data_IF_430345197234
#
_entry.id   IF_430345197234
#
_cell.length_a   1.000
_cell.length_b   1.000
_cell.length_c   1.000
_cell.angle_alpha   90.00
_cell.angle_beta   90.00
_cell.angle_gamma   90.00
#
_symmetry.space_group_name_H-M   'P 1'
#
loop_
_entity.id
_entity.type
_entity.pdbx_description
1 polymer ?
#
# COMPACT_ATOMS: atom_id res chain seq x y z
N UNK A 1 29.59 1.08 -19.56
CA UNK A 1 28.20 0.44 -18.68
C UNK A 1 28.46 -0.89 -17.70
N UNK A 2 29.69 -1.46 -17.71
CA UNK A 2 29.81 -2.99 -16.95
C UNK A 2 30.41 -2.42 -15.28
N UNK A 3 30.84 -1.56 -14.89
CA UNK A 3 30.68 -1.06 -13.69
C UNK A 3 29.79 -0.87 -12.71
N UNK A 4 28.81 -0.35 -13.09
CA UNK A 4 27.54 -0.18 -12.56
C UNK A 4 27.15 -1.52 -12.30
N UNK A 5 26.85 -2.27 -12.84
CA UNK A 5 26.43 -3.81 -12.42
C UNK A 5 27.02 -4.26 -11.01
N UNK A 6 28.70 -4.13 -10.97
CA UNK A 6 29.30 -4.68 -10.10
C UNK A 6 29.10 -4.43 -8.40
N UNK A 7 29.14 -2.73 -8.73
CA UNK A 7 28.53 -2.40 -7.40
C UNK A 7 27.40 -2.55 -6.54
N UNK A 8 26.34 -2.78 -7.52
CA UNK A 8 24.82 -3.29 -7.16
C UNK A 8 24.93 -4.33 -6.54
N UNK A 9 25.76 -5.39 -7.10
CA UNK A 9 25.81 -7.14 -6.61
C UNK A 9 25.68 -6.94 -5.40
N UNK A 10 26.61 -6.63 -4.35
CA UNK A 10 26.86 -6.73 -2.84
C UNK A 10 25.66 -6.03 -2.39
N UNK A 11 25.07 -4.99 -2.59
CA UNK A 11 23.54 -4.64 -1.96
C UNK A 11 22.51 -5.23 -2.15
N UNK A 12 22.61 -5.66 -3.29
CA UNK A 12 21.69 -6.45 -3.75
C UNK A 12 21.72 -7.93 -2.78
N UNK A 13 22.25 -8.34 -2.60
CA UNK A 13 22.36 -9.71 -1.80
C UNK A 13 22.34 -9.37 -0.49
N UNK A 14 22.40 -8.43 0.25
CA UNK A 14 22.15 -7.63 1.51
C UNK A 14 21.25 -7.96 2.11
N UNK A 15 20.13 -7.34 1.15
CA UNK A 15 18.66 -6.85 1.34
C UNK A 15 18.00 -8.22 0.47
N UNK A 16 18.02 -9.58 0.45
CA UNK A 16 17.37 -10.47 0.00
C UNK A 16 17.09 -10.83 1.59
N UNK A 17 15.86 -10.39 2.24
CA UNK A 17 15.35 -11.04 3.75
C UNK A 17 14.66 -12.33 2.87
N UNK A 18 15.70 -13.13 3.70
CA UNK A 18 14.53 -14.54 3.29
C UNK A 18 14.50 -15.69 2.21
N UNK A 19 15.72 -15.97 1.74
CA UNK A 19 15.88 -17.22 1.07
C UNK A 19 15.90 -18.00 2.33
N UNK A 20 16.05 -18.07 3.64
CA UNK A 20 16.13 -18.77 4.94
C UNK A 20 15.32 -18.62 5.67
N UNK A 21 14.54 -17.65 5.84
CA UNK A 21 13.35 -17.25 6.68
C UNK A 21 12.05 -17.65 6.13
N UNK A 22 11.46 -19.11 6.43
CA UNK A 22 10.09 -19.66 6.36
C UNK A 22 9.20 -18.77 6.59
N UNK A 23 8.84 -18.00 6.65
CA UNK A 23 7.96 -16.59 7.22
C UNK A 23 6.36 -17.60 7.20
N UNK A 24 6.56 -18.39 6.18
CA UNK A 24 5.25 -19.50 6.87
C UNK A 24 5.33 -20.39 7.92
N UNK A 25 6.57 -20.24 8.71
CA UNK A 25 6.57 -20.81 10.21
C UNK A 25 6.18 -19.86 10.71
N UNK A 26 6.90 -18.48 10.80
CA UNK A 26 6.69 -17.50 11.60
C UNK A 26 5.45 -16.81 11.68
N UNK A 27 4.52 -16.99 10.78
CA UNK A 27 3.49 -16.02 10.62
C UNK A 27 2.38 -17.09 10.24
N UNK A 28 2.83 -18.35 10.77
CA UNK A 28 1.32 -19.64 11.02
C UNK A 28 1.07 -19.90 9.08
N UNK A 29 1.74 -20.24 8.61
CA UNK A 29 1.16 -21.48 7.55
C UNK A 29 1.12 -22.87 8.44
N UNK A 30 1.15 -22.87 9.35
CA UNK A 30 0.61 -23.92 10.39
C UNK A 30 -0.89 -23.72 10.74
N UNK A 31 -1.88 -23.62 10.17
CA UNK A 31 -2.91 -23.13 9.89
C UNK A 31 -3.87 -24.17 10.75
N UNK A 32 -3.06 -25.32 11.54
CA UNK A 32 -3.73 -26.66 11.87
C UNK A 32 -2.95 -26.56 13.26
N UNK A 33 -3.21 -25.39 13.97
CA UNK A 33 -3.23 -25.33 15.90
C UNK A 33 -4.17 -26.47 15.81
N UNK A 34 -3.76 -27.44 16.38
CA UNK A 34 -5.00 -29.02 17.20
C UNK A 34 -6.27 -29.11 15.61
N UNK A 35 -5.69 -29.32 14.67
CA UNK A 35 -6.59 -29.69 13.34
C UNK A 35 -7.63 -28.61 12.44
N UNK A 36 -7.75 -27.80 13.44
CA UNK A 36 -8.59 -26.72 12.56
C UNK A 36 -8.01 -25.95 11.31
N UNK A 37 -8.99 -25.70 10.24
CA UNK A 37 -8.23 -24.82 9.27
C UNK A 37 -7.54 -23.90 9.27
N UNK A 38 -7.07 -23.06 8.45
CA UNK A 38 -6.72 -21.74 8.60
C UNK A 38 -7.98 -20.94 8.34
N UNK A 39 -8.43 -19.73 9.40
CA UNK A 39 -9.90 -19.04 9.12
C UNK A 39 -9.20 -18.37 7.79
N UNK A 40 -10.27 -18.00 7.07
CA UNK A 40 -10.36 -17.04 5.87
C UNK A 40 -10.04 -15.47 6.32
N UNK A 41 -9.37 -14.57 5.65
CA UNK A 41 -9.53 -13.47 5.89
C UNK A 41 -10.95 -13.11 6.02
N UNK A 42 -11.84 -13.36 5.45
CA UNK A 42 -13.64 -13.07 5.72
C UNK A 42 -13.98 -13.36 7.15
N UNK A 43 -13.23 -14.51 7.29
CA UNK A 43 -13.63 -14.92 8.79
C UNK A 43 -12.64 -14.69 9.97
N UNK A 44 -11.49 -14.27 9.94
CA UNK A 44 -10.82 -13.25 10.74
C UNK A 44 -11.05 -11.85 10.89
N UNK A 45 -11.80 -11.41 9.72
CA UNK A 45 -12.57 -9.91 9.83
C UNK A 45 -13.88 -9.91 10.21
N UNK A 46 -14.50 -10.94 11.07
CA UNK A 46 -15.77 -11.21 11.50
C UNK A 46 -15.04 -11.10 12.95
N UNK A 47 -13.83 -11.25 13.71
CA UNK A 47 -13.47 -11.34 14.82
C UNK A 47 -13.17 -9.79 15.20
N UNK A 48 -14.51 -9.19 16.19
CA UNK A 48 -14.31 -7.53 16.50
C UNK A 48 -12.61 -7.02 16.43
N UNK A 49 -11.92 -7.64 17.72
CA UNK A 49 -10.32 -7.49 17.63
C UNK A 49 -9.62 -7.72 16.46
N UNK A 50 -9.53 -8.11 15.63
CA UNK A 50 -9.13 -8.29 14.41
C UNK A 50 -9.62 -6.73 13.09
N UNK A 51 -10.84 -7.24 13.35
CA UNK A 51 -11.33 -5.67 12.87
C UNK A 51 -10.82 -4.30 13.54
N UNK A 52 -11.12 -4.03 14.68
CA UNK A 52 -10.27 -3.25 15.26
C UNK A 52 -8.85 -2.58 15.41
N UNK A 53 -8.29 -3.75 15.38
CA UNK A 53 -6.84 -3.29 14.68
C UNK A 53 -6.70 -3.19 13.58
N UNK A 54 -7.42 -3.35 12.40
CA UNK A 54 -7.01 -2.96 11.31
C UNK A 54 -7.60 -1.73 10.95
N UNK A 55 -8.34 -1.27 11.77
CA UNK A 55 -9.20 0.22 11.79
C UNK A 55 -8.50 1.12 12.14
N UNK A 56 -7.89 0.60 13.21
CA UNK A 56 -6.79 1.79 13.73
C UNK A 56 -5.77 2.01 12.72
N UNK A 57 -5.27 1.24 12.56
CA UNK A 57 -4.28 1.41 11.43
C UNK A 57 -4.83 1.72 10.51
N UNK A 58 -5.46 2.07 9.91
CA UNK A 58 -6.32 2.61 8.47
C UNK A 58 -6.34 4.06 8.94
N UNK A 59 -7.42 4.16 10.11
CA UNK A 59 -7.63 5.60 10.70
C UNK A 59 -5.88 6.43 10.77
N UNK A 60 -4.83 5.59 11.13
CA UNK A 60 -3.91 6.65 11.78
C UNK A 60 -3.20 6.72 10.30
N UNK A 61 -3.15 5.76 9.47
CA UNK A 61 -2.04 6.39 8.38
C UNK A 61 -2.62 7.65 7.63
N UNK A 62 -4.22 6.70 7.19
CA UNK A 62 -4.98 7.99 6.60
C UNK A 62 -5.51 9.38 7.10
N UNK A 63 -4.89 9.39 8.57
CA UNK A 63 -4.75 10.84 8.91
C UNK A 63 -3.81 11.65 8.63
N UNK A 64 -2.54 10.84 7.89
CA UNK A 64 -0.80 11.24 7.55
C UNK A 64 -1.04 12.23 5.88
N UNK A 65 -1.58 13.40 5.57
CA UNK A 65 -1.55 14.15 4.32
C UNK A 65 -0.58 13.27 3.40
N UNK A 66 -0.66 12.84 2.89
CA UNK A 66 -0.05 12.63 0.89
C UNK A 66 0.38 13.85 0.19
N UNK A 67 1.26 14.64 0.49
CA UNK A 67 2.01 15.29 0.18
C UNK A 67 2.88 15.36 -1.15
N UNK A 68 2.71 15.64 -2.35
CA UNK A 68 3.67 15.65 -3.76
C UNK A 68 4.23 16.47 -3.46
N UNK A 69 5.52 16.33 -3.71
CA UNK A 69 6.94 17.21 -4.14
C UNK A 69 7.66 16.93 -5.36
N UNK A 70 8.76 18.29 -5.66
CA UNK A 70 9.04 18.59 -6.47
C UNK A 70 10.68 18.65 -6.04
N UNK A 71 11.45 17.50 -7.02
CA UNK A 71 12.56 18.01 -6.76
C UNK A 71 13.15 19.42 -7.14
N UNK A 72 13.80 20.25 -6.34
CA UNK A 72 14.68 21.60 -7.21
C UNK A 72 16.46 20.93 -7.68
N UNK A 73 16.75 22.20 -8.34
CA UNK A 73 18.09 21.60 -9.07
C UNK A 73 18.99 21.45 -8.05
N UNK A 74 18.68 22.09 -6.61
CA UNK A 74 19.77 22.18 -5.71
C UNK A 74 19.64 21.45 -4.57
N UNK A 75 18.49 19.98 -4.93
CA UNK A 75 19.00 18.98 -3.69
C UNK A 75 17.79 19.33 -3.02
N UNK A 76 17.02 20.38 -2.84
CA UNK A 76 15.46 20.78 -2.52
C UNK A 76 14.55 19.90 -3.02
N UNK A 77 13.65 20.27 -1.50
CA UNK A 77 12.06 19.71 -2.06
C UNK A 77 11.54 20.71 -1.36
N UNK A 78 10.08 20.74 -2.75
CA UNK A 78 9.32 21.95 -3.20
C UNK A 78 8.19 21.48 -2.92
N UNK A 79 6.77 21.70 -2.57
CA UNK A 79 5.67 21.08 -2.79
C UNK A 79 4.80 21.42 -4.32
N UNK A 80 4.31 20.77 -4.96
CA UNK A 80 4.40 20.44 -6.20
C UNK A 80 2.65 20.57 -6.44
N UNK A 81 1.99 22.18 -5.52
CA UNK A 81 0.94 21.97 -5.37
C UNK A 81 -0.11 22.18 -7.10
N UNK A 82 0.71 22.47 -7.92
CA UNK A 82 0.04 22.44 -9.59
C UNK A 82 0.18 21.46 -10.25
N UNK A 83 0.67 19.97 -9.75
CA UNK A 83 0.95 18.85 -10.11
C UNK A 83 -0.62 18.17 -10.14
N UNK A 84 -0.74 17.66 -11.10
CA UNK A 84 -2.33 17.06 -11.33
C UNK A 84 -2.91 16.08 -10.09
N UNK A 85 -1.35 15.28 -9.49
CA UNK A 85 -1.79 14.22 -8.71
C UNK A 85 -1.97 15.02 -7.21
N UNK A 86 -1.42 16.43 -6.87
CA UNK A 86 -1.08 17.03 -5.75
C UNK A 86 -3.09 17.03 -5.30
N UNK A 87 -4.05 17.34 -6.14
CA UNK A 87 -5.52 17.39 -5.93
C UNK A 87 -5.69 15.88 -5.64
N UNK A 88 -5.55 14.54 -6.05
CA UNK A 88 -5.62 13.44 -6.63
C UNK A 88 -5.53 13.00 -5.16
N UNK A 89 -4.25 12.72 -5.00
CA UNK A 89 -3.94 12.28 -3.49
C UNK A 89 -3.92 13.19 -1.88
N UNK A 90 -4.03 14.35 -2.67
CA UNK A 90 -4.49 15.01 -1.62
C UNK A 90 -5.57 15.65 -0.49
N UNK A 91 -6.68 15.62 -1.45
CA UNK A 91 -8.01 16.38 -1.62
C UNK A 91 -9.13 15.39 -1.69
N UNK A 92 -8.95 14.20 -3.05
CA UNK A 92 -10.43 13.67 -3.71
C UNK A 92 -10.08 12.87 -5.11
N UNK A 93 -9.44 11.57 -4.20
CA UNK A 93 -9.48 10.62 -5.46
C UNK A 93 -9.94 10.30 -6.11
N UNK A 94 -11.49 10.20 -6.07
CA UNK A 94 -12.56 9.95 -7.21
C UNK A 94 -13.88 10.78 -6.40
N UNK A 95 -14.76 10.92 -7.21
CA UNK A 95 -16.09 11.84 -7.17
C UNK A 95 -17.02 11.30 -5.57
N UNK A 96 -16.81 9.86 -5.37
CA UNK A 96 -17.12 9.16 -4.17
C UNK A 96 -16.98 9.42 -2.91
N UNK A 97 -15.25 9.81 -3.13
CA UNK A 97 -14.74 9.24 -1.77
C UNK A 97 -13.75 10.80 -1.60
N UNK A 98 -12.95 10.35 0.08
CA UNK A 98 -12.02 11.59 0.50
C UNK A 98 -10.76 10.85 0.06
N UNK A 99 -9.43 12.11 -0.19
CA UNK A 99 -8.30 11.28 0.20
C UNK A 99 -7.85 10.50 1.74
N UNK A 100 -8.35 10.87 2.77
CA UNK A 100 -8.85 10.17 3.82
C UNK A 100 -9.19 8.28 3.69
N UNK A 101 -10.71 8.48 3.84
CA UNK A 101 -11.66 7.53 3.34
C UNK A 101 -10.53 6.33 2.16
N UNK A 102 -9.94 6.96 1.23
CA UNK A 102 -9.22 6.19 0.05
C UNK A 102 -8.15 5.39 0.80
N UNK A 103 -7.73 6.36 1.63
CA UNK A 103 -5.54 6.02 2.53
C UNK A 103 -6.66 5.15 3.42
N UNK A 104 -7.19 5.11 4.21
CA UNK A 104 -8.14 4.53 5.08
C UNK A 104 -8.35 2.36 4.54
N UNK A 105 -9.31 3.06 3.62
CA UNK A 105 -9.33 1.82 2.04
C UNK A 105 -7.95 1.19 1.92
N UNK A 106 -7.36 1.72 1.28
CA UNK A 106 -5.71 0.97 0.80
C UNK A 106 -5.25 0.45 1.81
N UNK A 107 -4.91 0.99 3.07
CA UNK A 107 -4.28 0.50 4.27
C UNK A 107 -4.99 -0.61 4.94
N UNK A 108 -6.46 -0.50 4.89
CA UNK A 108 -7.23 -1.57 5.06
C UNK A 108 -6.90 -3.56 4.28
N UNK A 109 -7.26 -2.62 3.28
CA UNK A 109 -6.34 -3.80 2.15
C UNK A 109 -5.27 -4.34 2.18
N UNK A 110 -4.03 -3.31 2.00
CA UNK A 110 -3.13 -4.19 2.52
C UNK A 110 -2.57 -4.68 3.67
N UNK A 111 -3.44 -4.27 4.73
CA UNK A 111 -3.32 -5.13 6.69
C UNK A 111 -3.98 -6.27 6.39
N UNK A 112 -4.84 -6.02 5.65
CA UNK A 112 -5.77 -7.78 5.67
C UNK A 112 -5.28 -8.90 4.41
N UNK A 113 -5.24 -8.49 3.32
CA UNK A 113 -4.84 -8.39 2.07
C UNK A 113 -3.15 -8.95 1.67
N UNK A 114 -2.65 -7.88 2.44
CA UNK A 114 -0.68 -8.03 2.13
C UNK A 114 -1.03 -7.02 0.85
N UNK A 115 -1.98 -6.84 -0.01
CA UNK A 115 -1.93 -5.70 -1.17
C UNK A 115 -3.15 -4.99 -1.08
N UNK A 116 -3.18 -3.64 -1.99
CA UNK A 116 -3.98 -3.15 -1.95
C UNK A 116 -3.45 -2.52 -3.92
N UNK A 117 -4.64 -2.54 -4.37
CA UNK A 117 -4.70 -2.05 -6.15
C UNK A 117 -5.87 -1.05 -6.22
N UNK A 118 -5.31 0.08 -6.58
CA UNK A 118 -6.45 1.04 -7.73
C UNK A 118 -5.79 1.14 -8.99
N UNK A 119 -7.40 1.29 -9.68
CA UNK A 119 -7.26 1.50 -11.06
C UNK A 119 -6.98 3.20 -11.87
N UNK A 120 -6.59 3.74 -12.13
CA UNK A 120 -5.81 4.73 -12.67
C UNK A 120 -6.92 5.14 -13.69
N UNK A 121 -7.57 6.16 -13.52
CA UNK A 121 -8.11 6.62 -14.88
C UNK A 121 -7.37 8.07 -14.98
N UNK A 122 -7.62 7.86 -16.52
CA UNK A 122 -6.48 9.14 -17.36
C UNK A 122 -7.26 9.75 -18.09
N UNK A 123 -6.57 11.34 -17.59
CA UNK A 123 -7.70 12.61 -18.65
C UNK A 123 -7.08 12.17 -20.16
N UNK A 124 -7.70 12.73 -21.34
CA UNK A 124 -7.30 13.06 -22.69
C UNK A 124 -5.86 13.24 -23.10
N UNK A 125 -5.17 13.65 -21.95
CA UNK A 125 -3.84 14.59 -21.97
C UNK A 125 -3.42 13.46 -21.20
N UNK A 126 -3.37 11.90 -20.81
CA UNK A 126 -2.64 11.13 -20.31
C UNK A 126 -2.06 11.61 -18.67
N UNK A 127 -2.71 12.56 -18.00
CA UNK A 127 -2.98 12.92 -16.57
C UNK A 127 -3.73 12.13 -15.85
N UNK A 128 -3.14 11.96 -14.45
CA UNK A 128 -3.89 10.82 -13.46
C UNK A 128 -5.46 11.84 -12.85
N UNK A 129 -6.19 11.35 -13.42
CA UNK A 129 -7.70 12.18 -13.10
C UNK A 129 -8.49 11.69 -11.64
N UNK A 130 -8.23 10.28 -11.83
CA UNK A 130 -9.02 9.27 -11.01
C UNK A 130 -8.60 8.46 -9.87
N UNK A 131 -8.43 7.73 -9.00
CA UNK A 131 -8.09 6.84 -8.65
C UNK A 131 -9.18 5.48 -7.64
N UNK A 132 -9.51 4.51 -8.39
CA UNK A 132 -10.73 4.32 -7.50
C UNK A 132 -10.29 3.03 -7.10
N UNK A 133 -10.18 2.26 -5.58
CA UNK A 133 -10.05 1.06 -5.19
C UNK A 133 -10.72 0.19 -5.69
N UNK A 134 -9.70 -0.57 -5.97
CA UNK A 134 -10.02 -2.23 -6.24
C UNK A 134 -10.03 -3.32 -5.33
N UNK A 135 -10.90 -4.42 -5.23
CA UNK A 135 -10.87 -5.69 -4.36
C UNK A 135 -9.94 -6.58 -4.82
N UNK A 136 -8.76 -6.64 -3.09
CA UNK A 136 -7.91 -7.57 -3.53
C UNK A 136 -8.59 -9.12 -3.54
N UNK A 137 -9.53 -9.31 -3.34
CA UNK A 137 -9.75 -10.86 -3.22
C UNK A 137 -10.53 -11.28 -4.29
N UNK A 138 -10.44 -10.36 -5.55
CA UNK A 138 -10.63 -11.01 -6.96
C UNK A 138 -9.57 -10.33 -8.23
N UNK A 139 -8.37 -10.23 -7.77
CA UNK A 139 -7.47 -10.14 -8.25
C UNK A 139 -6.76 -10.85 -8.29
#
# INVERSE_FOLDING_TARGET
MSVMRALLAPVAKRFHPSQDMDWSAVFGGQAAIAGMPAPSIGESLALPSVFACIRVLGETVAGLPLITYRETRNGGRERATNHPLYRVLRRQPNPEMTAFEFEELMTSHCAGWGNAYAQIILDGGGRVRELWPLRPDRM
#
